data_IF_010519490642
#
_entry.id   IF_010519490642
#
_cell.length_a   1.000
_cell.length_b   1.000
_cell.length_c   1.000
_cell.angle_alpha   90.00
_cell.angle_beta   90.00
_cell.angle_gamma   90.00
#
_symmetry.space_group_name_H-M   'P 1'
#
loop_
_entity.id
_entity.type
_entity.pdbx_description
1 polymer ?
#
# COMPACT_ATOMS: atom_id res chain seq x y z
N UNK A 1 -16.95 -37.78 9.59
CA UNK A 1 -17.74 -36.74 9.65
C UNK A 1 -18.04 -35.88 11.43
N UNK A 2 -18.39 -36.14 12.28
CA UNK A 2 -17.92 -35.79 13.85
C UNK A 2 -16.65 -34.90 14.14
N UNK A 3 -16.02 -35.69 13.60
CA UNK A 3 -14.39 -35.49 13.80
C UNK A 3 -13.64 -34.34 13.13
N UNK A 4 -14.14 -34.33 12.04
CA UNK A 4 -13.98 -33.70 11.05
C UNK A 4 -14.74 -31.86 11.40
N UNK A 5 -15.93 -31.88 11.64
CA UNK A 5 -16.94 -30.87 12.24
C UNK A 5 -16.25 -30.39 12.88
N UNK A 6 -15.97 -31.12 14.18
CA UNK A 6 -15.10 -30.35 15.32
C UNK A 6 -13.57 -30.17 15.16
N UNK A 7 -13.10 -31.00 14.08
CA UNK A 7 -11.63 -30.04 13.48
C UNK A 7 -12.35 -28.60 13.03
N UNK A 8 -13.48 -28.57 11.78
CA UNK A 8 -13.72 -27.51 11.42
C UNK A 8 -14.43 -26.37 12.31
N UNK A 9 -14.72 -26.54 13.27
CA UNK A 9 -15.15 -25.39 14.36
C UNK A 9 -14.59 -24.96 15.37
N UNK A 10 -12.96 -25.92 15.89
CA UNK A 10 -12.15 -25.26 16.05
C UNK A 10 -11.38 -24.57 15.51
N UNK A 11 -10.72 -24.79 13.43
CA UNK A 11 -10.41 -24.06 12.77
C UNK A 11 -10.91 -22.98 12.86
N UNK A 12 -11.91 -22.49 12.87
CA UNK A 12 -12.91 -21.72 12.53
C UNK A 12 -12.76 -20.37 13.93
N UNK A 13 -12.75 -20.94 15.12
CA UNK A 13 -12.55 -20.31 16.47
C UNK A 13 -10.87 -19.82 16.14
N UNK A 14 -10.33 -20.08 15.67
CA UNK A 14 -8.82 -20.15 15.41
C UNK A 14 -8.29 -18.93 14.62
N UNK A 15 -9.13 -18.90 13.34
CA UNK A 15 -9.37 -18.05 12.22
C UNK A 15 -9.87 -16.75 12.74
N UNK A 16 -11.18 -16.79 13.69
CA UNK A 16 -11.85 -15.38 14.45
C UNK A 16 -10.24 -14.58 15.59
N UNK A 17 -10.12 -15.56 15.92
CA UNK A 17 -9.07 -15.13 16.84
C UNK A 17 -7.85 -14.57 16.19
N UNK A 18 -7.31 -14.95 15.13
CA UNK A 18 -6.74 -14.43 13.97
C UNK A 18 -7.08 -13.41 13.18
N UNK A 19 -8.40 -13.08 13.03
CA UNK A 19 -8.59 -11.80 12.48
C UNK A 19 -8.68 -10.69 13.55
N UNK A 20 -9.08 -11.11 14.89
CA UNK A 20 -9.32 -10.00 15.96
C UNK A 20 -7.54 -9.61 15.99
N UNK A 21 -6.59 -10.00 16.61
CA UNK A 21 -5.10 -10.11 16.20
C UNK A 21 -4.59 -9.41 15.36
N UNK A 22 -5.24 -9.51 13.95
CA UNK A 22 -4.49 -8.59 12.89
C UNK A 22 -5.26 -7.15 13.05
N UNK A 23 -7.10 -7.41 13.51
CA UNK A 23 -7.53 -6.05 13.45
C UNK A 23 -6.76 -5.33 14.56
N UNK A 24 -6.49 -5.80 15.92
CA UNK A 24 -5.94 -5.05 16.85
C UNK A 24 -4.63 -4.56 16.62
N UNK A 25 -3.47 -4.74 15.81
CA UNK A 25 -2.56 -4.72 15.64
C UNK A 25 -2.45 -3.78 14.31
N UNK A 26 -3.05 -3.43 13.63
CA UNK A 26 -3.55 -2.87 12.07
C UNK A 26 -4.06 -1.77 13.24
N UNK A 27 -4.54 -1.58 14.24
CA UNK A 27 -5.67 -0.26 14.58
C UNK A 27 -4.33 0.59 15.75
N UNK A 28 -3.53 -0.52 16.58
CA UNK A 28 -2.22 0.14 17.06
C UNK A 28 -1.61 0.83 16.36
N UNK A 29 -1.06 0.06 15.27
CA UNK A 29 -0.43 1.35 14.00
C UNK A 29 -0.62 2.17 13.47
N UNK A 30 -2.24 2.35 13.09
CA UNK A 30 -2.69 3.81 13.07
C UNK A 30 -2.72 4.51 13.89
N UNK A 31 -2.66 3.88 14.71
CA UNK A 31 -2.85 4.90 16.17
C UNK A 31 -1.33 5.58 16.35
N UNK A 32 -0.75 4.61 16.10
CA UNK A 32 0.83 5.54 16.25
C UNK A 32 1.40 6.38 15.27
N UNK A 33 0.75 6.01 13.78
CA UNK A 33 1.26 6.55 12.79
C UNK A 33 0.32 8.08 12.69
N UNK A 34 -0.99 7.96 13.53
CA UNK A 34 -1.74 9.53 13.74
C UNK A 34 -0.83 10.02 14.76
N UNK A 35 -0.30 9.66 16.22
CA UNK A 35 0.67 10.08 16.67
C UNK A 35 1.76 10.81 16.34
N UNK A 36 2.22 9.98 15.25
CA UNK A 36 3.84 10.86 14.11
C UNK A 36 3.26 11.64 14.14
N UNK A 37 1.89 11.68 12.79
CA UNK A 37 1.57 12.75 11.91
C UNK A 37 1.37 13.93 12.98
N UNK A 38 0.62 14.18 13.91
CA UNK A 38 0.42 15.46 14.85
C UNK A 38 1.90 15.43 15.60
N UNK A 39 3.01 14.80 15.62
CA UNK A 39 4.06 15.49 16.38
C UNK A 39 5.23 15.87 14.77
N UNK A 40 4.98 15.83 13.78
CA UNK A 40 6.17 16.07 12.71
C UNK A 40 4.54 16.48 11.24
N UNK A 41 3.72 17.21 11.32
CA UNK A 41 2.59 17.62 10.44
C UNK A 41 3.92 18.65 9.22
N UNK A 42 4.49 19.34 9.36
CA UNK A 42 5.80 19.52 7.98
C UNK A 42 6.22 17.86 7.25
N UNK A 43 6.72 17.60 7.96
CA UNK A 43 7.31 16.14 7.07
C UNK A 43 6.03 15.16 6.68
N UNK A 44 4.74 15.31 7.25
CA UNK A 44 3.74 14.32 7.02
C UNK A 44 3.13 15.16 5.46
N UNK A 45 3.67 16.85 5.68
CA UNK A 45 2.40 17.56 4.64
C UNK A 45 3.83 17.31 3.62
N UNK A 46 4.99 17.21 3.97
CA UNK A 46 6.18 16.90 2.28
C UNK A 46 5.97 15.60 2.12
N UNK A 47 5.96 14.78 2.94
CA UNK A 47 5.33 13.21 2.41
C UNK A 47 4.19 13.02 1.36
N UNK A 48 3.00 14.01 2.05
CA UNK A 48 1.99 13.73 1.10
C UNK A 48 2.45 14.59 -0.23
N UNK A 49 3.22 15.81 -0.72
CA UNK A 49 3.40 16.17 -1.98
C UNK A 49 4.54 15.83 -2.62
N UNK A 50 5.14 14.90 -1.67
CA UNK A 50 6.11 13.59 -2.75
C UNK A 50 5.57 12.41 -2.77
N UNK A 51 4.71 11.87 -2.37
CA UNK A 51 3.77 10.37 -2.84
C UNK A 51 2.84 11.17 -3.88
N UNK A 52 2.48 12.67 -4.11
CA UNK A 52 1.89 12.95 -5.57
C UNK A 52 2.73 13.54 -6.64
N UNK A 53 4.15 13.71 -6.58
CA UNK A 53 5.21 13.65 -7.51
C UNK A 53 5.38 12.51 -7.77
N UNK A 54 5.75 12.08 -7.45
CA UNK A 54 6.32 10.89 -7.36
C UNK A 54 5.36 9.55 -8.14
N UNK A 55 4.00 9.52 -7.63
CA UNK A 55 3.02 8.79 -7.94
C UNK A 55 3.06 9.48 -9.76
N UNK A 56 3.08 11.06 -10.42
CA UNK A 56 3.12 11.32 -11.42
C UNK A 56 4.50 10.54 -12.58
N UNK A 57 5.80 10.17 -11.62
CA UNK A 57 6.87 9.89 -12.25
C UNK A 57 6.46 8.22 -12.14
N UNK A 58 6.20 7.57 -11.76
CA UNK A 58 5.61 6.20 -12.01
C UNK A 58 4.44 5.81 -12.38
N UNK A 59 3.82 6.88 -13.22
CA UNK A 59 2.95 6.93 -14.21
C UNK A 59 3.42 7.07 -15.59
N UNK A 60 4.78 8.42 -15.16
CA UNK A 60 5.91 8.20 -16.51
C UNK A 60 6.34 7.17 -16.70
N UNK A 61 6.49 6.07 -15.97
CA UNK A 61 7.59 5.22 -15.97
C UNK A 61 6.95 3.99 -16.90
N UNK A 62 5.35 4.06 -16.42
CA UNK A 62 4.60 2.97 -16.67
C UNK A 62 4.26 2.77 -18.16
N UNK A 63 4.39 4.59 -18.87
CA UNK A 63 4.04 4.73 -20.28
C UNK A 63 5.43 3.98 -21.02
N UNK A 64 6.36 4.29 -20.29
CA UNK A 64 7.54 4.12 -21.07
C UNK A 64 7.77 2.40 -20.69
N UNK A 65 7.20 1.70 -20.28
CA UNK A 65 7.07 0.36 -19.85
C UNK A 65 6.01 -0.21 -21.04
N UNK A 66 4.99 0.51 -20.81
CA UNK A 66 4.32 -0.06 -21.87
C UNK A 66 4.31 0.29 -23.12
N UNK A 67 4.67 1.11 -24.31
CA UNK A 67 5.80 1.13 -24.93
C UNK A 67 6.35 0.18 -25.29
N UNK A 68 7.56 -0.18 -24.61
CA UNK A 68 8.58 -0.93 -25.24
C UNK A 68 8.18 -2.39 -25.31
N UNK A 69 6.88 -2.86 -24.37
CA UNK A 69 6.63 -3.88 -24.85
C UNK A 69 5.43 -4.03 -25.86
N UNK A 70 4.80 -3.02 -25.95
CA UNK A 70 3.92 -2.64 -27.61
C UNK A 70 5.09 -2.88 -28.80
N UNK A 71 6.79 -2.15 -28.41
CA UNK A 71 7.21 -2.29 -30.02
C UNK A 71 8.13 -3.64 -29.79
N UNK A 72 8.54 -3.88 -28.91
CA UNK A 72 9.16 -5.14 -28.69
C UNK A 72 8.11 -6.14 -28.37
N UNK A 73 7.18 -6.50 -28.67
CA UNK A 73 6.03 -7.93 -28.43
C UNK A 73 6.26 -9.27 -28.63
N UNK A 74 6.85 -9.24 -29.99
CA UNK A 74 6.97 -9.93 -30.84
C UNK A 74 8.87 -11.16 -30.69
N UNK A 75 9.71 -10.05 -30.10
CA UNK A 75 10.54 -9.96 -29.73
C UNK A 75 11.16 -10.38 -28.32
N UNK A 76 10.43 -10.16 -27.27
CA UNK A 76 10.05 -10.56 -25.79
C UNK A 76 9.14 -11.53 -26.02
N UNK A 77 8.55 -12.19 -26.27
CA UNK A 77 7.44 -13.09 -26.62
C UNK A 77 8.35 -14.59 -27.59
N UNK A 78 9.30 -14.30 -28.20
CA UNK A 78 10.02 -15.45 -28.49
C UNK A 78 11.60 -15.45 -28.08
N UNK A 79 12.02 -14.99 -27.21
CA UNK A 79 13.21 -15.31 -26.52
C UNK A 79 12.90 -14.85 -24.69
N UNK A 80 13.08 -15.68 -23.97
CA UNK A 80 13.37 -15.90 -22.34
C UNK A 80 14.78 -14.83 -21.77
N UNK A 81 15.79 -14.61 -23.01
CA UNK A 81 16.56 -14.31 -22.48
C UNK A 81 16.10 -12.62 -22.58
N UNK A 82 15.49 -12.32 -23.66
CA UNK A 82 15.25 -10.63 -23.66
C UNK A 82 14.44 -10.35 -22.91
N UNK A 83 12.97 -11.64 -22.69
CA UNK A 83 12.32 -11.46 -21.72
C UNK A 83 12.82 -11.09 -20.19
N UNK A 84 13.86 -11.93 -19.63
CA UNK A 84 14.58 -12.04 -18.33
C UNK A 84 15.34 -10.46 -18.34
N UNK A 85 16.02 -9.77 -19.76
CA UNK A 85 16.79 -8.41 -19.85
C UNK A 85 15.72 -7.79 -19.54
N UNK A 86 14.66 -7.66 -19.89
CA UNK A 86 13.42 -6.31 -20.12
C UNK A 86 13.08 -6.24 -18.29
N UNK A 87 12.82 -7.31 -17.81
CA UNK A 87 12.43 -7.98 -16.08
C UNK A 87 13.43 -7.37 -15.48
N UNK A 88 14.30 -7.20 -15.40
CA UNK A 88 15.75 -6.97 -14.74
C UNK A 88 16.43 -5.53 -14.79
N UNK A 89 15.84 -4.67 -16.49
CA UNK A 89 15.58 -3.57 -16.79
C UNK A 89 14.57 -2.94 -15.53
N UNK A 90 13.49 -3.04 -15.94
CA UNK A 90 12.22 -2.32 -15.43
C UNK A 90 11.63 -2.80 -13.87
N UNK A 91 11.80 -4.19 -13.65
CA UNK A 91 11.16 -4.70 -12.48
C UNK A 91 11.78 -4.15 -11.19
N UNK A 92 13.16 -4.04 -11.08
CA UNK A 92 13.58 -4.04 -9.33
C UNK A 92 13.09 -2.36 -8.92
N UNK A 93 13.23 -1.62 -10.38
CA UNK A 93 12.84 0.01 -10.42
C UNK A 93 11.73 0.14 -10.11
N UNK A 94 10.48 -0.48 -10.73
CA UNK A 94 9.18 -0.64 -10.32
C UNK A 94 9.10 -0.38 -9.12
N UNK A 95 9.25 -2.38 -8.55
CA UNK A 95 9.21 -2.73 -7.67
C UNK A 95 9.54 -1.43 -6.07
N UNK A 96 10.87 -1.00 -6.12
CA UNK A 96 11.16 0.05 -5.48
C UNK A 96 10.60 1.50 -5.96
N UNK A 97 10.19 1.70 -6.71
CA UNK A 97 8.75 2.95 -7.00
C UNK A 97 8.13 3.03 -6.15
N UNK A 98 7.30 1.36 -6.40
CA UNK A 98 6.23 1.78 -5.79
C UNK A 98 6.16 1.67 -4.32
N UNK A 99 7.07 0.80 -3.73
CA UNK A 99 7.30 0.80 -2.58
C UNK A 99 7.78 2.02 -1.99
N UNK A 100 8.37 2.53 -2.16
CA UNK A 100 8.57 4.13 -1.83
C UNK A 100 7.58 4.85 -2.04
N UNK A 101 6.50 5.15 -2.86
CA UNK A 101 4.96 5.44 -3.06
C UNK A 101 4.38 4.85 -1.74
N UNK A 102 4.18 4.25 -1.68
CA UNK A 102 3.51 3.27 -0.67
C UNK A 102 3.83 4.13 0.74
N UNK A 103 5.07 4.29 1.11
CA UNK A 103 5.50 4.75 2.54
C UNK A 103 5.41 6.19 2.41
N UNK A 104 6.03 6.45 1.54
CA UNK A 104 5.30 8.38 1.31
C UNK A 104 3.70 9.16 1.41
N UNK A 105 3.12 7.77 0.61
CA UNK A 105 1.36 8.19 1.19
C UNK A 105 1.09 7.71 2.52
N UNK A 106 1.29 6.87 3.38
CA UNK A 106 0.73 6.39 4.34
C UNK A 106 1.58 7.51 5.46
N UNK A 107 2.84 8.02 5.50
CA UNK A 107 3.31 8.57 6.10
C UNK A 107 2.81 10.24 6.29
N UNK A 108 1.91 10.42 4.67
CA UNK A 108 1.09 11.48 4.46
C UNK A 108 -0.71 11.82 4.07
N UNK A 109 -0.79 10.62 4.65
CA UNK A 109 -2.30 10.50 4.70
C UNK A 109 -3.18 11.35 6.02
N UNK A 110 -4.53 11.90 5.72
CA UNK A 110 -4.42 12.18 6.98
C UNK A 110 -4.59 11.56 7.71
N UNK A 111 -4.53 12.02 9.03
CA UNK A 111 -5.23 11.43 10.57
C UNK A 111 -6.49 11.86 10.14
N UNK A 112 -7.59 11.18 10.29
CA UNK A 112 -9.59 11.36 10.42
C UNK A 112 -9.56 11.68 11.83
N UNK A 113 -9.19 11.68 12.33
CA UNK A 113 -9.20 12.38 14.25
C UNK A 113 -9.24 13.79 14.61
N UNK A 114 -9.67 14.55 13.16
CA UNK A 114 -9.58 16.10 13.57
C UNK A 114 -10.88 16.39 13.07
N UNK A 115 -11.96 15.40 12.82
CA UNK A 115 -13.08 16.08 12.48
C UNK A 115 -14.60 15.75 13.03
N UNK A 116 -14.24 14.54 13.92
CA UNK A 116 -15.50 14.11 15.24
C UNK A 116 -15.52 15.22 16.17
N UNK A 117 -14.49 16.21 16.35
CA UNK A 117 -14.74 17.04 17.63
C UNK A 117 -15.80 18.34 17.48
N UNK A 118 -15.74 18.76 15.74
CA UNK A 118 -16.58 19.68 15.85
C UNK A 118 -18.32 19.54 15.73
N UNK A 119 -18.66 18.57 15.38
CA UNK A 119 -20.16 18.02 15.13
C UNK A 119 -21.22 18.30 16.53
N UNK A 120 -20.84 18.49 17.53
CA UNK A 120 -21.35 18.25 18.97
C UNK A 120 -21.28 19.62 19.65
N UNK A 121 -21.36 21.07 18.78
CA UNK A 121 -21.02 22.45 19.57
C UNK A 121 -22.51 23.38 19.17
N UNK A 122 -23.19 22.85 17.92
CA UNK A 122 -24.55 23.39 17.74
C UNK A 122 -25.81 22.60 18.11
N UNK A 123 -26.20 23.06 19.81
CA UNK A 123 -27.34 22.74 19.85
C UNK A 123 -27.27 23.39 21.31
N UNK A 124 -27.19 24.66 21.36
CA UNK A 124 -27.85 25.60 22.72
C UNK A 124 -28.66 26.88 22.13
#
# INVERSE_FOLDING_TARGET
MREMLAAQDRQNELLEELVVQIGSHHRQRMAELSVWQQANPELAHFCRRAADKLGKIQTDYLTSITEEIEYGFETLRGGEYVLSEFVDRFGPRFAHLNGLLHVLSQLGSPSDVTDQSAGTRSAK
#
